data_IF_364888470451
#
_entry.id   IF_364888470451
#
_cell.length_a   1.000
_cell.length_b   1.000
_cell.length_c   1.000
_cell.angle_alpha   90.00
_cell.angle_beta   90.00
_cell.angle_gamma   90.00
#
_symmetry.space_group_name_H-M   'P 1'
#
loop_
_entity.id
_entity.type
_entity.pdbx_description
1 polymer ?
#
# COMPACT_ATOMS: atom_id res chain seq x y z
N UNK A 1 -9.50 20.77 24.12
CA UNK A 1 -8.45 21.36 24.51
C UNK A 1 -7.88 22.03 25.65
N UNK A 2 -8.23 21.29 27.07
CA UNK A 2 -7.22 22.05 28.31
C UNK A 2 -6.48 21.11 28.39
N UNK A 3 -6.23 19.42 28.34
CA UNK A 3 -5.39 18.93 28.98
C UNK A 3 -3.96 18.44 28.24
N UNK A 4 -3.63 19.33 26.84
CA UNK A 4 -2.37 19.26 26.26
C UNK A 4 -1.76 20.41 27.08
N UNK A 5 -2.10 21.79 27.66
CA UNK A 5 -1.51 22.74 27.79
C UNK A 5 -1.00 22.59 29.22
N UNK A 6 -1.53 21.45 29.82
CA UNK A 6 -0.91 21.14 31.52
C UNK A 6 -0.01 20.24 31.86
N UNK A 7 -0.14 19.18 30.69
CA UNK A 7 0.74 18.19 30.77
C UNK A 7 2.18 18.96 29.85
N UNK A 8 2.14 20.03 29.49
CA UNK A 8 3.53 20.52 28.73
C UNK A 8 3.97 21.24 29.65
N UNK A 9 3.78 21.72 30.94
CA UNK A 9 3.66 22.48 32.05
C UNK A 9 4.71 21.85 33.20
N UNK A 10 4.22 20.50 33.33
CA UNK A 10 4.70 19.50 34.49
C UNK A 10 5.72 19.08 33.60
N UNK A 11 6.45 18.42 32.42
CA UNK A 11 7.37 17.73 32.39
C UNK A 11 7.84 18.41 31.56
N UNK A 12 8.37 19.55 31.23
CA UNK A 12 9.41 20.37 29.77
C UNK A 12 9.10 20.16 28.94
N UNK A 13 9.53 20.58 27.46
CA UNK A 13 9.73 19.98 26.26
C UNK A 13 10.42 18.91 25.90
N UNK A 14 10.89 18.58 26.43
CA UNK A 14 11.96 17.24 25.97
C UNK A 14 10.99 15.94 26.39
N UNK A 15 10.24 15.73 27.26
CA UNK A 15 9.75 14.51 28.05
C UNK A 15 8.13 14.66 27.24
N UNK A 16 7.73 16.16 27.06
CA UNK A 16 6.54 16.01 26.14
C UNK A 16 6.80 15.65 24.29
N UNK A 17 8.16 15.67 23.63
CA UNK A 17 8.26 15.19 22.36
C UNK A 17 8.89 13.61 22.77
N UNK A 18 9.41 13.47 24.12
CA UNK A 18 9.60 11.47 24.45
C UNK A 18 8.19 11.03 24.93
N UNK A 19 7.14 11.43 24.35
CA UNK A 19 5.53 10.77 25.08
C UNK A 19 5.01 10.55 23.32
N UNK A 20 5.22 12.10 22.53
CA UNK A 20 4.84 12.02 21.38
C UNK A 20 5.44 10.78 20.15
N UNK A 21 6.99 10.48 21.08
CA UNK A 21 7.71 9.26 20.55
C UNK A 21 7.20 8.02 21.10
N UNK A 22 6.31 8.08 22.05
CA UNK A 22 5.90 7.02 23.29
C UNK A 22 5.62 5.62 21.93
N UNK A 23 5.73 4.34 22.20
CA UNK A 23 5.69 3.14 21.18
C UNK A 23 3.88 3.08 21.32
N UNK A 24 2.99 3.48 21.88
CA UNK A 24 1.52 3.48 21.95
C UNK A 24 1.44 4.29 21.03
N UNK A 25 1.64 5.53 20.92
CA UNK A 25 0.85 6.77 20.17
C UNK A 25 1.61 6.35 18.27
N UNK A 26 3.21 6.30 18.70
CA UNK A 26 3.49 5.41 17.40
C UNK A 26 2.63 4.26 16.34
N UNK A 27 2.61 3.61 17.29
CA UNK A 27 1.38 2.74 17.41
C UNK A 27 -0.05 2.99 16.33
N UNK A 28 -0.76 3.90 17.47
CA UNK A 28 -1.64 4.59 16.61
C UNK A 28 -1.47 5.46 15.52
N UNK A 29 -0.59 5.91 15.08
CA UNK A 29 -0.41 6.72 13.82
C UNK A 29 0.19 5.78 12.88
N UNK A 30 1.21 4.37 12.93
CA UNK A 30 1.79 3.75 12.09
C UNK A 30 0.21 3.20 11.18
N UNK A 31 -0.79 2.39 12.09
CA UNK A 31 -1.81 1.98 11.77
C UNK A 31 -2.93 2.85 10.78
N UNK A 32 -2.86 4.52 11.27
CA UNK A 32 -3.39 5.51 10.14
C UNK A 32 -2.49 5.63 9.24
N UNK A 33 -1.61 5.28 9.22
CA UNK A 33 -0.20 5.82 7.89
C UNK A 33 -0.45 4.28 6.73
N UNK A 34 -0.65 3.19 7.30
CA UNK A 34 -0.75 2.06 6.56
C UNK A 34 -2.19 1.97 6.36
N UNK A 35 -3.20 2.16 6.92
CA UNK A 35 -4.57 2.15 6.48
C UNK A 35 -4.83 3.19 5.40
N UNK A 36 -4.11 4.85 5.27
CA UNK A 36 -4.38 5.55 4.36
C UNK A 36 -3.64 5.27 3.02
N UNK A 37 -2.83 4.42 3.18
CA UNK A 37 -1.50 3.56 1.96
C UNK A 37 -2.43 2.79 1.46
N UNK A 38 -3.07 1.48 2.35
CA UNK A 38 -4.12 0.72 1.97
C UNK A 38 -5.61 1.38 0.95
N UNK A 39 -6.17 2.63 1.66
CA UNK A 39 -7.39 3.10 1.07
C UNK A 39 -7.24 3.78 0.14
N UNK A 40 -5.77 4.63 -0.19
CA UNK A 40 -5.43 4.86 -1.53
C UNK A 40 -5.53 4.07 -2.70
N UNK A 41 -4.56 2.78 -2.26
CA UNK A 41 -4.21 1.74 -3.24
C UNK A 41 -5.96 1.21 -3.88
N UNK A 42 -7.15 0.95 -2.86
CA UNK A 42 -7.93 0.40 -3.54
C UNK A 42 -9.03 1.61 -4.19
N UNK A 43 -8.45 2.82 -3.87
CA UNK A 43 -9.20 3.56 -4.30
C UNK A 43 -8.97 4.10 -5.94
N UNK A 44 -7.35 3.65 -6.35
CA UNK A 44 -6.92 3.38 -7.47
C UNK A 44 -7.03 2.24 -8.39
N UNK A 45 -7.56 1.15 -7.61
CA UNK A 45 -7.99 0.08 -7.79
C UNK A 45 -9.62 0.26 -8.75
N UNK A 46 -10.71 0.80 -7.62
CA UNK A 46 -11.77 1.52 -8.13
C UNK A 46 -11.83 1.84 -9.71
N UNK A 47 -11.04 2.62 -10.17
CA UNK A 47 -11.17 3.19 -11.19
C UNK A 47 -10.43 2.60 -12.32
N UNK A 48 -10.40 1.12 -12.49
CA UNK A 48 -9.89 0.13 -13.13
C UNK A 48 -11.02 -0.88 -13.65
N UNK A 49 -11.49 -0.94 -14.98
CA UNK A 49 -12.73 -1.40 -15.20
C UNK A 49 -12.93 -3.00 -15.39
N UNK A 50 -13.16 -3.40 -14.77
CA UNK A 50 -13.38 -4.74 -14.32
C UNK A 50 -14.78 -5.81 -15.34
N UNK A 51 -14.92 -5.47 -16.18
CA UNK A 51 -15.96 -5.31 -17.07
C UNK A 51 -14.63 -6.65 -18.18
N UNK A 52 -13.95 -7.48 -17.88
CA UNK A 52 -13.50 -8.20 -18.12
C UNK A 52 -12.76 -9.34 -16.92
N UNK A 53 -12.04 -10.62 -17.79
CA UNK A 53 -11.66 -11.70 -16.56
C UNK A 53 -10.35 -11.36 -16.32
N UNK A 54 -9.70 -10.78 -17.11
CA UNK A 54 -8.04 -10.54 -17.27
C UNK A 54 -8.02 -9.46 -16.18
N UNK A 55 -8.12 -7.91 -15.87
CA UNK A 55 -7.94 -6.99 -14.99
C UNK A 55 -8.53 -7.64 -13.65
N UNK A 56 -9.05 -8.65 -13.67
CA UNK A 56 -9.66 -9.15 -12.12
C UNK A 56 -8.55 -10.21 -11.76
N UNK A 57 -8.40 -11.11 -12.90
CA UNK A 57 -7.31 -12.07 -12.45
C UNK A 57 -5.33 -11.53 -12.17
N UNK A 58 -5.44 -10.42 -12.68
CA UNK A 58 -3.88 -9.88 -12.71
C UNK A 58 -4.23 -9.41 -10.68
N UNK A 59 -4.99 -8.81 -10.45
CA UNK A 59 -5.32 -8.24 -9.48
C UNK A 59 -5.81 -9.34 -8.10
N UNK A 60 -6.58 -10.20 -8.45
CA UNK A 60 -6.65 -11.48 -7.34
C UNK A 60 -5.01 -12.01 -7.34
N UNK A 61 -4.76 -12.41 -8.44
CA UNK A 61 -2.96 -12.94 -8.30
C UNK A 61 -1.99 -12.44 -8.06
N UNK A 62 -1.97 -11.28 -7.93
CA UNK A 62 -0.38 -9.85 -7.47
C UNK A 62 -0.86 -9.81 -5.78
N UNK A 63 -2.07 -10.07 -5.45
CA UNK A 63 -2.16 -9.70 -3.87
C UNK A 63 -2.33 -10.81 -3.38
N UNK A 64 -2.63 -12.02 -4.00
CA UNK A 64 -2.43 -13.67 -3.95
C UNK A 64 -0.82 -13.86 -3.71
N UNK A 65 0.15 -13.59 -4.62
CA UNK A 65 1.53 -13.73 -4.39
C UNK A 65 2.35 -12.87 -3.30
N UNK A 66 1.35 -11.30 -3.61
CA UNK A 66 1.89 -10.90 -1.93
C UNK A 66 1.76 -10.92 -0.65
N UNK A 67 0.53 -12.10 -0.50
CA UNK A 67 0.54 -12.71 1.19
C UNK A 67 1.41 -14.11 0.91
N UNK A 68 1.92 -14.44 0.23
CA UNK A 68 2.69 -15.51 0.49
C UNK A 68 3.88 -15.45 0.94
N UNK A 69 4.35 -14.16 1.11
CA UNK A 69 5.02 -13.90 2.20
C UNK A 69 4.96 -14.08 4.05
N UNK A 70 3.52 -13.38 4.11
CA UNK A 70 3.13 -13.43 5.45
C UNK A 70 2.53 -14.76 5.88
N UNK A 71 2.40 -15.86 4.38
CA UNK A 71 1.64 -16.68 4.69
C UNK A 71 3.18 -18.42 4.88
N UNK A 72 3.93 -18.18 4.53
CA UNK A 72 5.09 -18.53 4.08
C UNK A 72 6.29 -18.08 4.37
N UNK A 73 6.82 -17.57 5.18
CA UNK A 73 8.21 -16.74 5.08
C UNK A 73 9.47 -17.47 4.43
N UNK A 74 9.56 -19.03 4.69
CA UNK A 74 10.59 -19.05 4.08
C UNK A 74 10.17 -20.60 2.38
N UNK A 75 9.51 -19.44 1.68
CA UNK A 75 9.09 -19.83 0.47
C UNK A 75 9.93 -19.63 -0.78
N UNK A 76 10.87 -18.46 -0.31
CA UNK A 76 11.83 -17.90 -1.02
C UNK A 76 13.41 -18.45 -1.07
N UNK A 77 13.96 -19.32 0.09
CA UNK A 77 14.65 -19.57 0.10
C UNK A 77 15.86 -20.49 -0.91
N UNK A 78 14.49 -21.50 -1.60
CA UNK A 78 15.36 -22.08 -2.78
C UNK A 78 15.99 -20.76 -4.14
N UNK A 79 15.26 -19.50 -3.96
CA UNK A 79 15.74 -18.74 -5.13
C UNK A 79 17.40 -18.43 -5.01
N UNK A 80 17.69 -18.08 -5.80
CA UNK A 80 19.16 -17.16 -6.11
C UNK A 80 19.20 -15.78 -4.85
N UNK A 81 19.99 -15.43 -4.44
CA UNK A 81 20.27 -14.72 -3.27
C UNK A 81 19.86 -13.23 -4.04
N UNK A 82 19.85 -12.60 -4.70
CA UNK A 82 19.36 -11.19 -5.99
C UNK A 82 17.81 -11.37 -5.82
N UNK A 83 17.12 -12.67 -6.05
CA UNK A 83 15.71 -12.69 -6.02
C UNK A 83 15.35 -12.28 -4.44
N UNK A 84 15.75 -13.71 -3.64
CA UNK A 84 15.26 -13.50 -2.36
C UNK A 84 15.37 -11.71 -1.88
N UNK A 85 16.45 -11.60 -2.26
CA UNK A 85 16.33 -10.03 -2.08
C UNK A 85 15.04 -9.26 -1.92
N UNK A 86 14.51 -9.14 -2.82
CA UNK A 86 13.14 -8.20 -3.56
C UNK A 86 11.91 -9.32 -3.08
N UNK A 87 12.02 -10.54 -3.42
CA UNK A 87 10.76 -11.56 -3.17
C UNK A 87 10.62 -11.32 -1.80
N UNK A 88 11.35 -11.20 -1.31
CA UNK A 88 11.20 -11.26 0.55
C UNK A 88 10.19 -10.32 1.21
N UNK A 89 10.02 -8.96 0.38
CA UNK A 89 9.00 -7.65 0.37
C UNK A 89 7.45 -8.49 -0.58
N UNK A 90 6.94 -8.92 0.50
CA UNK A 90 5.27 -9.36 -0.30
C UNK A 90 4.42 -8.20 -0.94
N UNK A 91 4.72 -6.88 -0.59
CA UNK A 91 4.42 -5.61 -1.68
C UNK A 91 5.26 -5.78 -2.60
N UNK A 92 6.71 -5.79 -2.86
CA UNK A 92 7.31 -5.97 -4.32
C UNK A 92 7.08 -7.24 -5.05
N UNK A 93 6.60 -8.69 -4.02
CA UNK A 93 6.81 -9.92 -4.99
C UNK A 93 5.25 -9.38 -5.49
N UNK A 94 4.57 -8.93 -5.01
CA UNK A 94 3.11 -8.66 -5.70
C UNK A 94 2.86 -7.55 -7.14
N UNK A 95 3.82 -6.66 -6.56
CA UNK A 95 3.88 -5.58 -7.95
C UNK A 95 4.54 -6.02 -9.15
N UNK A 96 5.89 -7.12 -8.39
CA UNK A 96 6.12 -7.50 -9.87
C UNK A 96 5.36 -8.24 -10.40
N UNK A 97 4.74 -9.11 -9.89
CA UNK A 97 4.06 -10.12 -10.56
C UNK A 97 2.48 -9.36 -11.10
N UNK A 98 1.90 -8.24 -10.79
CA UNK A 98 1.01 -7.46 -11.37
C UNK A 98 1.25 -7.08 -12.86
N UNK A 99 2.64 -6.66 -13.02
CA UNK A 99 3.16 -5.77 -14.08
C UNK A 99 3.50 -6.73 -14.94
N UNK A 100 4.11 -8.10 -14.71
CA UNK A 100 3.77 -9.46 -15.68
C UNK A 100 2.86 -9.83 -15.63
N UNK A 101 2.08 -10.56 -14.85
CA UNK A 101 0.41 -10.65 -15.19
C UNK A 101 0.04 -9.69 -16.21
N UNK A 102 -0.34 -8.49 -16.07
CA UNK A 102 -1.00 -7.33 -16.78
C UNK A 102 -0.31 -7.09 -18.27
N UNK A 103 1.20 -7.37 -18.32
CA UNK A 103 1.65 -7.29 -19.73
C UNK A 103 1.45 -8.61 -20.57
N UNK A 104 1.37 -9.71 -19.46
CA UNK A 104 1.18 -11.12 -20.84
C UNK A 104 -0.44 -11.01 -20.92
N UNK A 105 -1.54 -10.66 -20.01
CA UNK A 105 -2.90 -10.95 -20.34
C UNK A 105 -3.14 -9.57 -21.07
N UNK A 106 -3.09 -7.85 -20.50
CA UNK A 106 -3.52 -7.31 -21.50
C UNK A 106 -2.82 -6.01 -22.09
N UNK A 107 -1.50 -7.05 -22.86
CA UNK A 107 -0.09 -6.88 -23.49
C UNK A 107 -0.72 -6.13 -24.93
N UNK A 108 -1.60 -5.36 -25.07
CA UNK A 108 -2.03 -4.60 -26.20
C UNK A 108 -3.35 -3.55 -26.27
N UNK A 109 -3.75 -4.14 -24.78
CA UNK A 109 -5.23 -3.06 -24.66
C UNK A 109 -5.25 -1.43 -24.54
N UNK A 110 -5.41 -0.58 -24.83
CA UNK A 110 -5.11 0.90 -24.78
C UNK A 110 -5.62 0.85 -23.32
N UNK A 111 -4.43 1.50 -22.61
CA UNK A 111 -4.89 1.87 -21.07
C UNK A 111 -6.41 2.93 -20.89
N UNK A 112 -7.73 2.35 -20.37
CA UNK A 112 -8.64 3.17 -21.05
C UNK A 112 -8.19 4.53 -20.54
N UNK A 113 -8.77 5.55 -21.31
CA UNK A 113 -8.95 6.73 -21.69
C UNK A 113 -9.82 7.22 -20.50
N UNK A 114 -9.26 7.53 -18.90
CA UNK A 114 -11.04 7.59 -18.26
C UNK A 114 -10.61 8.73 -18.37
N UNK A 115 -10.92 9.57 -18.99
CA UNK A 115 -11.31 11.26 -18.86
C UNK A 115 -11.18 11.97 -17.98
N UNK A 116 -9.78 11.92 -17.40
CA UNK A 116 -9.40 13.45 -16.34
C UNK A 116 -10.43 14.11 -16.98
N UNK A 117 -11.64 14.70 -15.50
CA UNK A 117 -11.75 16.04 -15.21
C UNK A 117 -12.39 17.40 -16.67
N UNK A 118 -13.68 17.29 -17.14
CA UNK A 118 -14.21 18.42 -17.61
C UNK A 118 -14.91 18.93 -16.43
N UNK A 119 -14.28 19.28 -15.60
CA UNK A 119 -14.98 19.93 -13.84
C UNK A 119 -14.35 20.94 -13.81
N UNK A 120 -13.59 22.09 -14.80
CA UNK A 120 -13.13 23.32 -14.51
C UNK A 120 -13.21 24.42 -15.44
N UNK A 121 -14.53 24.43 -15.64
CA UNK A 121 -15.08 25.27 -16.91
C UNK A 121 -16.27 25.95 -16.78
N UNK A 122 -16.21 26.37 -15.65
CA UNK A 122 -17.72 26.38 -14.70
C UNK A 122 -17.34 27.26 -13.57
N UNK A 123 -17.18 28.52 -13.36
CA UNK A 123 -16.52 29.10 -12.01
C UNK A 123 -16.03 30.97 -12.03
#
# INVERSE_FOLDING_TARGET
>A
MTVGASVFRRYGFSDFLTALLALPVLGGAGIAMFGMVAASGIKTLSKVQFDGIHNIMVVAVSIGVGMITLAVPNFYQNFPSWAQVILHSGITAGSVTAIILNAALNGTDKPGETAIGKQEYIG
#
